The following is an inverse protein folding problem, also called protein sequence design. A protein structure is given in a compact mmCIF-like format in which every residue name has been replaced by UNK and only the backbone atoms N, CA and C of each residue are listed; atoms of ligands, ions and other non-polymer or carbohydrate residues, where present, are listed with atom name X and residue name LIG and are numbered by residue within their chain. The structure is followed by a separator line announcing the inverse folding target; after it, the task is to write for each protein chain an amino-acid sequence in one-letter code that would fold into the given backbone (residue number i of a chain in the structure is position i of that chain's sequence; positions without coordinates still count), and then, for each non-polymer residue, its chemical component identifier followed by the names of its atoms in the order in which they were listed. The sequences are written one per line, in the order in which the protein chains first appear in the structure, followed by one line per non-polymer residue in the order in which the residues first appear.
data_IF_749923149258
#
_entry.id   IF_749923149258
#
_cell.length_a   1.000
_cell.length_b   1.000
_cell.length_c   1.000
_cell.angle_alpha   90.00
_cell.angle_beta   90.00
_cell.angle_gamma   90.00
#
_symmetry.space_group_name_H-M   'P 1'
#
loop_
_entity.id
_entity.type
_entity.pdbx_description
1 polymer ?
#
# COMPACT_ATOMS: atom_id res chain seq x y z
N UNK A 1 53.35 -25.93 -8.83
CA UNK A 1 53.23 -27.35 -8.38
C UNK A 1 51.72 -27.34 -8.76
N UNK A 2 51.11 -27.67 -9.59
CA UNK A 2 50.61 -28.95 -10.14
C UNK A 2 50.13 -29.75 -8.25
N UNK A 3 48.18 -29.86 -8.41
CA UNK A 3 47.48 -31.09 -9.41
C UNK A 3 46.08 -30.80 -9.41
N UNK A 4 45.60 -30.81 -10.27
CA UNK A 4 44.07 -31.51 -11.07
C UNK A 4 43.74 -32.66 -10.55
N UNK A 5 42.58 -32.66 -10.45
CA UNK A 5 41.87 -33.99 -10.35
C UNK A 5 39.88 -33.42 -10.78
N UNK A 6 39.87 -34.11 -12.16
CA UNK A 6 38.43 -34.39 -12.31
C UNK A 6 38.29 -36.18 -12.70
N UNK A 7 37.77 -36.35 -13.42
CA UNK A 7 36.03 -36.65 -13.26
C UNK A 7 35.90 -38.27 -12.27
N UNK A 8 34.76 -38.47 -12.45
CA UNK A 8 33.45 -40.17 -12.46
C UNK A 8 32.30 -39.64 -12.59
N UNK A 9 32.06 -40.56 -14.08
CA UNK A 9 30.68 -40.51 -14.20
C UNK A 9 30.14 -41.75 -14.17
N UNK A 10 28.92 -41.86 -14.63
CA UNK A 10 28.49 -43.37 -15.16
C UNK A 10 27.56 -44.21 -13.70
N UNK A 11 25.95 -44.84 -13.80
CA UNK A 11 25.43 -44.98 -14.99
C UNK A 11 24.01 -45.04 -14.83
N UNK A 12 23.48 -45.11 -16.00
CA UNK A 12 21.89 -45.28 -16.01
C UNK A 12 21.31 -46.79 -15.96
N UNK A 13 19.83 -46.91 -16.01
CA UNK A 13 19.44 -48.34 -15.62
C UNK A 13 17.99 -47.67 -15.38
N UNK A 14 16.81 -47.97 -15.40
CA UNK A 14 15.79 -48.68 -16.64
C UNK A 14 14.65 -49.12 -16.41
N UNK A 15 13.78 -48.93 -16.78
CA UNK A 15 12.45 -49.27 -17.44
C UNK A 15 12.06 -50.14 -16.54
N UNK A 16 10.56 -50.11 -16.44
CA UNK A 16 9.88 -51.02 -16.57
C UNK A 16 8.02 -50.33 -15.99
N UNK A 17 7.01 -50.52 -17.87
CA UNK A 17 5.99 -50.75 -17.57
C UNK A 17 5.16 -51.87 -17.26
N UNK A 18 4.04 -51.86 -16.66
CA UNK A 18 2.98 -52.64 -16.82
C UNK A 18 1.58 -52.46 -16.30
N UNK A 19 0.75 -51.88 -16.68
CA UNK A 19 -0.24 -52.25 -17.73
C UNK A 19 -1.47 -52.99 -16.76
N UNK A 20 -2.91 -52.53 -16.59
CA UNK A 20 -4.43 -53.24 -17.33
C UNK A 20 -5.18 -53.72 -15.58
N UNK A 21 -5.85 -53.13 -15.60
CA UNK A 21 -6.94 -53.66 -15.49
C UNK A 21 -8.78 -53.23 -14.79
N UNK A 22 -9.94 -52.95 -15.29
CA UNK A 22 -10.70 -52.64 -14.95
C UNK A 22 -11.26 -53.97 -15.01
N UNK A 23 -12.75 -54.26 -14.65
CA UNK A 23 -13.83 -53.81 -14.53
C UNK A 23 -14.78 -54.50 -13.01
N UNK A 24 -15.54 -54.19 -12.79
CA UNK A 24 -16.99 -54.67 -11.92
C UNK A 24 -17.93 -53.69 -10.87
N UNK A 25 -18.90 -53.98 -11.61
CA UNK A 25 -20.40 -52.89 -10.96
C UNK A 25 -20.65 -54.02 -10.31
N UNK A 26 -21.73 -52.91 -9.10
CA UNK A 26 -22.85 -53.45 -8.33
C UNK A 26 -23.78 -52.06 -8.21
N UNK A 27 -24.84 -52.23 -8.86
CA UNK A 27 -25.94 -52.02 -7.91
C UNK A 27 -26.26 -51.20 -6.55
N UNK A 28 -27.33 -50.16 -7.04
CA UNK A 28 -28.28 -49.58 -5.81
C UNK A 28 -29.44 -50.56 -5.44
N UNK A 29 -30.02 -50.09 -4.23
CA UNK A 29 -31.47 -50.68 -4.37
C UNK A 29 -31.96 -49.30 -3.79
N UNK A 30 -33.47 -49.11 -4.13
CA UNK A 30 -34.36 -48.12 -4.04
C UNK A 30 -35.04 -48.26 -2.81
N UNK A 31 -35.32 -46.70 -2.34
CA UNK A 31 -36.41 -46.38 -1.16
C UNK A 31 -37.38 -46.98 -1.26
N UNK A 32 -37.99 -47.50 0.21
CA UNK A 32 -39.53 -48.29 0.54
C UNK A 32 -40.03 -46.64 1.06
N UNK A 33 -41.38 -46.57 0.37
CA UNK A 33 -42.53 -45.83 0.98
C UNK A 33 -43.04 -46.35 2.40
N UNK A 34 -43.43 -45.22 3.40
CA UNK A 34 -43.63 -45.43 4.42
C UNK A 34 -44.75 -43.68 4.68
N UNK A 35 -45.77 -43.59 5.18
CA UNK A 35 -46.89 -43.02 5.07
C UNK A 35 -46.85 -41.35 5.93
N UNK A 36 -48.00 -41.02 5.72
CA UNK A 36 -47.96 -39.69 5.89
C UNK A 36 -49.03 -39.45 7.29
N UNK A 37 -48.48 -38.74 8.09
CA UNK A 37 -48.94 -38.43 9.36
C UNK A 37 -48.41 -37.15 10.44
N UNK A 38 -49.79 -36.22 10.28
CA UNK A 38 -50.02 -34.81 10.73
C UNK A 38 -49.57 -33.60 10.47
N UNK A 39 -50.14 -32.78 9.63
CA UNK A 39 -49.62 -31.69 9.95
C UNK A 39 -49.93 -30.71 11.03
N UNK A 40 -49.03 -29.45 11.52
CA UNK A 40 -49.71 -28.49 12.05
C UNK A 40 -48.28 -27.97 12.93
N UNK A 41 -48.43 -26.67 13.27
CA UNK A 41 -47.03 -25.55 13.37
C UNK A 41 -46.02 -25.21 12.92
N UNK A 42 -45.64 -25.19 12.06
CA UNK A 42 -44.37 -25.34 11.20
C UNK A 42 -44.41 -24.11 10.04
N UNK A 43 -45.64 -23.07 10.07
CA UNK A 43 -45.81 -22.51 8.93
C UNK A 43 -45.28 -20.78 8.95
N UNK A 44 -45.19 -20.34 10.22
CA UNK A 44 -44.63 -19.22 10.48
C UNK A 44 -43.31 -18.74 10.76
N UNK A 45 -42.65 -19.36 10.93
CA UNK A 45 -41.27 -19.54 10.77
C UNK A 45 -40.24 -19.68 9.51
N UNK A 46 -41.30 -20.45 9.04
CA UNK A 46 -40.41 -20.55 7.48
C UNK A 46 -40.52 -19.69 6.54
N UNK A 47 -41.81 -18.34 6.79
CA UNK A 47 -41.85 -17.34 6.01
C UNK A 47 -41.04 -15.74 6.19
N UNK A 48 -40.59 -15.35 7.80
CA UNK A 48 -39.76 -14.91 7.49
C UNK A 48 -38.57 -15.09 7.49
N UNK A 49 -37.96 -16.72 7.58
CA UNK A 49 -36.51 -17.15 6.82
C UNK A 49 -36.76 -16.88 5.40
N UNK A 50 -37.65 -16.96 4.71
CA UNK A 50 -37.51 -16.97 3.41
C UNK A 50 -37.78 -15.78 2.73
N UNK A 51 -38.24 -14.93 3.11
CA UNK A 51 -38.20 -13.23 3.00
C UNK A 51 -36.41 -12.79 3.18
N UNK A 52 -36.29 -13.49 4.38
CA UNK A 52 -35.05 -12.87 4.58
C UNK A 52 -33.85 -13.59 3.53
N UNK A 53 -34.00 -14.93 3.09
CA UNK A 53 -33.23 -15.27 2.08
C UNK A 53 -33.76 -15.04 0.89
N UNK A 54 -34.69 -14.36 0.50
CA UNK A 54 -35.10 -13.81 -0.78
C UNK A 54 -34.66 -12.26 -0.62
N UNK A 55 -34.21 -11.31 0.37
CA UNK A 55 -34.23 -10.11 0.60
C UNK A 55 -32.40 -10.07 -0.17
N UNK A 56 -31.52 -11.52 0.47
CA UNK A 56 -30.28 -11.58 0.11
C UNK A 56 -29.75 -11.96 -1.32
N UNK A 57 -31.27 -12.48 -1.85
CA UNK A 57 -31.06 -12.98 -3.68
C UNK A 57 -30.84 -11.46 -4.26
N UNK A 58 -31.66 -10.52 -3.77
CA UNK A 58 -31.80 -9.75 -4.38
C UNK A 58 -30.83 -8.13 -4.29
N UNK A 59 -29.92 -8.34 -3.44
CA UNK A 59 -28.87 -8.02 -2.90
C UNK A 59 -27.34 -8.06 -3.49
N UNK A 60 -27.95 -9.27 -4.87
CA UNK A 60 -26.30 -9.86 -4.96
C UNK A 60 -25.15 -10.47 -4.31
N UNK A 61 -26.11 -11.06 -3.03
CA UNK A 61 -25.37 -11.70 -1.96
C UNK A 61 -24.52 -10.88 -1.26
N UNK A 62 -25.06 -9.39 -1.45
CA UNK A 62 -24.25 -8.72 -0.07
C UNK A 62 -25.01 -8.47 0.86
N UNK A 63 -24.62 -7.91 2.10
CA UNK A 63 -24.87 -7.92 3.50
C UNK A 63 -25.53 -7.04 3.67
N UNK A 64 -25.27 -6.03 3.09
CA UNK A 64 -25.31 -4.38 3.19
C UNK A 64 -26.19 -4.12 1.92
N UNK A 65 -27.17 -3.19 1.61
CA UNK A 65 -27.83 -2.44 0.53
C UNK A 65 -27.00 -1.42 0.19
N UNK A 66 -26.07 -1.33 -0.95
CA UNK A 66 -25.27 -0.35 -1.20
C UNK A 66 -25.51 -0.19 -2.70
N UNK A 67 -26.29 1.27 -3.21
CA UNK A 67 -27.32 1.60 -4.03
C UNK A 67 -25.82 2.66 -5.11
N UNK A 68 -26.14 2.68 -5.96
CA UNK A 68 -25.29 3.51 -6.97
C UNK A 68 -25.51 4.96 -6.65
N UNK A 69 -26.65 5.52 -5.68
CA UNK A 69 -26.09 6.72 -4.75
C UNK A 69 -25.58 7.22 -3.78
N UNK A 70 -25.59 5.57 -2.56
CA UNK A 70 -24.24 5.60 -1.83
C UNK A 70 -23.01 5.84 -2.04
N UNK A 71 -22.84 5.05 -3.75
CA UNK A 71 -21.79 4.87 -4.16
C UNK A 71 -20.47 6.63 -4.49
N UNK A 72 -22.01 6.97 -5.28
CA UNK A 72 -21.59 8.80 -5.68
C UNK A 72 -21.45 9.78 -4.35
N UNK A 73 -22.15 9.30 -3.40
CA UNK A 73 -22.02 10.04 -2.15
C UNK A 73 -20.41 9.98 -1.81
N UNK A 74 -20.31 8.59 -1.29
CA UNK A 74 -18.48 7.94 -1.01
C UNK A 74 -17.60 9.10 -1.92
N UNK A 75 -18.01 8.48 -3.14
CA UNK A 75 -16.95 10.01 -4.12
C UNK A 75 -16.79 11.13 -3.67
N UNK A 76 -17.63 11.83 -3.63
CA UNK A 76 -17.94 13.00 -3.57
C UNK A 76 -17.20 13.14 -2.04
N UNK A 77 -17.70 12.48 -0.64
CA UNK A 77 -17.05 12.99 0.80
C UNK A 77 -15.41 12.58 0.74
N UNK A 78 -15.10 11.72 -0.35
CA UNK A 78 -13.77 11.30 -0.21
C UNK A 78 -12.60 12.35 -1.30
N UNK A 79 -13.28 12.57 -2.27
CA UNK A 79 -12.87 13.72 -2.95
C UNK A 79 -12.46 14.95 -2.45
N UNK A 80 -13.98 15.68 -1.88
CA UNK A 80 -13.78 16.53 -0.96
C UNK A 80 -12.64 16.56 0.70
N UNK A 81 -12.79 15.70 0.80
CA UNK A 81 -11.59 15.65 2.18
C UNK A 81 -10.44 14.92 1.65
N UNK A 82 -9.94 14.25 1.13
CA UNK A 82 -8.44 13.91 0.68
C UNK A 82 -8.33 14.16 -0.50
N UNK A 83 -8.98 14.71 -1.75
CA UNK A 83 -8.60 14.68 -3.16
C UNK A 83 -8.71 13.53 -3.72
N UNK A 84 -9.16 12.25 -3.24
CA UNK A 84 -9.21 10.72 -3.54
C UNK A 84 -10.20 10.83 -4.93
N UNK A 85 -9.95 11.08 -6.15
CA UNK A 85 -11.11 10.85 -7.12
C UNK A 85 -11.12 9.21 -7.36
N UNK A 86 -12.23 8.82 -7.12
CA UNK A 86 -12.62 7.05 -7.13
C UNK A 86 -13.20 6.98 -8.76
N UNK A 87 -12.82 6.14 -9.50
CA UNK A 87 -13.59 5.40 -10.48
C UNK A 87 -14.70 4.78 -10.48
N UNK A 88 -15.77 4.81 -11.08
CA UNK A 88 -16.75 3.98 -11.08
C UNK A 88 -16.90 2.42 -10.90
N UNK A 89 -15.15 2.12 -11.33
CA UNK A 89 -15.08 0.27 -11.69
C UNK A 89 -14.62 0.31 -9.91
N UNK A 90 -14.45 0.94 -8.62
CA UNK A 90 -14.12 0.82 -7.28
C UNK A 90 -15.04 0.48 -6.51
N UNK A 91 -16.55 0.34 -7.61
CA UNK A 91 -17.66 0.20 -6.10
C UNK A 91 -17.84 -1.07 -5.13
N UNK A 92 -16.91 -2.42 -5.79
CA UNK A 92 -17.02 -3.04 -5.16
C UNK A 92 -15.69 -3.20 -3.74
N UNK A 93 -14.60 -2.79 -4.05
CA UNK A 93 -13.67 -2.29 -3.22
C UNK A 93 -14.17 -1.28 -2.40
N UNK A 94 -14.96 0.02 -2.46
CA UNK A 94 -15.59 0.19 -1.43
C UNK A 94 -16.41 -0.25 -0.85
N UNK A 95 -17.49 -0.73 -0.78
CA UNK A 95 -18.16 -1.56 -0.24
C UNK A 95 -17.72 -2.38 0.49
N UNK A 96 -17.02 -3.46 0.07
CA UNK A 96 -16.13 -4.43 1.15
C UNK A 96 -15.10 -3.75 2.29
N UNK A 97 -14.50 -2.45 1.89
CA UNK A 97 -14.36 -1.72 2.80
C UNK A 97 -14.83 -1.11 3.97
N UNK A 98 -15.85 -0.31 2.98
CA UNK A 98 -16.81 0.66 4.27
C UNK A 98 -17.60 -0.75 4.89
N UNK A 99 -18.49 -1.46 4.36
CA UNK A 99 -18.85 -2.22 5.41
C UNK A 99 -18.69 -3.20 6.97
N UNK A 100 -16.94 -2.97 6.92
CA UNK A 100 -16.32 -3.46 7.85
C UNK A 100 -16.38 -2.41 9.05
N UNK A 101 -17.09 -0.95 8.37
CA UNK A 101 -17.13 -0.19 9.03
C UNK A 101 -18.74 0.14 9.91
N UNK A 102 -19.44 -0.50 9.41
CA UNK A 102 -20.88 -0.60 9.24
C UNK A 102 -21.15 -1.90 10.18
N UNK A 103 -20.45 -2.64 10.25
CA UNK A 103 -20.04 -4.07 11.39
C UNK A 103 -20.41 -3.26 12.67
N UNK A 104 -18.71 -2.30 12.84
CA UNK A 104 -18.12 -1.39 14.10
C UNK A 104 -18.75 -0.94 14.57
N UNK A 105 -19.89 -0.22 14.10
CA UNK A 105 -20.79 0.68 14.47
C UNK A 105 -22.44 0.27 14.65
N UNK A 106 -22.27 -0.94 14.57
CA UNK A 106 -23.99 -1.61 14.33
C UNK A 106 -25.17 -0.91 13.43
N UNK A 107 -24.61 -0.35 12.30
CA UNK A 107 -25.17 -0.01 11.52
C UNK A 107 -25.64 -0.70 10.25
N UNK A 108 -27.05 -0.62 9.98
CA UNK A 108 -27.79 -1.32 9.17
C UNK A 108 -27.65 -1.20 7.57
N UNK A 109 -27.00 0.17 7.24
CA UNK A 109 -27.63 0.64 5.89
C UNK A 109 -26.43 1.54 5.83
N UNK A 110 -25.78 2.14 4.35
CA UNK A 110 -24.68 2.32 4.14
C UNK A 110 -25.21 4.03 4.46
N UNK A 111 -26.33 4.60 3.46
CA UNK A 111 -27.06 5.62 4.15
C UNK A 111 -26.74 6.31 5.62
N UNK A 112 -27.43 5.50 6.05
CA UNK A 112 -27.34 5.73 7.85
C UNK A 112 -25.51 5.90 8.19
N UNK A 113 -24.53 5.02 7.71
CA UNK A 113 -23.49 5.20 8.15
C UNK A 113 -22.92 6.93 7.18
N UNK A 114 -23.24 7.07 6.20
CA UNK A 114 -22.82 8.50 5.65
C UNK A 114 -23.66 9.72 6.08
N UNK A 115 -24.73 9.76 6.57
CA UNK A 115 -25.62 10.54 7.33
C UNK A 115 -25.00 10.62 8.72
N UNK A 116 -24.23 9.84 9.86
CA UNK A 116 -23.70 9.71 10.63
C UNK A 116 -22.54 10.59 10.72
N UNK A 117 -21.50 9.96 9.58
CA UNK A 117 -20.24 10.28 8.99
C UNK A 117 -20.40 12.35 9.00
N UNK A 118 -21.63 12.30 8.16
CA UNK A 118 -21.73 13.98 7.45
C UNK A 118 -22.20 15.01 8.92
N UNK A 119 -23.06 14.45 9.80
CA UNK A 119 -23.66 14.99 10.67
C UNK A 119 -23.17 14.67 11.96
N UNK A 120 -22.71 13.88 12.27
CA UNK A 120 -22.05 13.24 13.84
C UNK A 120 -20.33 12.64 13.90
N UNK A 121 -20.24 12.23 13.08
CA UNK A 121 -18.82 11.63 12.72
C UNK A 121 -17.89 12.80 13.17
N UNK A 122 -17.31 12.62 13.69
CA UNK A 122 -16.21 13.67 14.66
C UNK A 122 -14.67 13.30 14.10
N UNK A 123 -13.58 13.82 14.27
CA UNK A 123 -12.52 13.71 13.99
C UNK A 123 -12.26 11.73 13.23
N UNK A 124 -12.18 11.24 14.39
CA UNK A 124 -12.19 9.84 14.92
C UNK A 124 -12.87 8.87 13.53
N UNK A 125 -13.93 9.07 13.16
CA UNK A 125 -14.39 8.62 11.81
C UNK A 125 -14.57 9.01 10.99
N UNK A 126 -14.61 10.15 10.75
CA UNK A 126 -13.56 10.84 9.26
C UNK A 126 -12.30 9.94 8.85
N UNK A 127 -11.31 9.73 9.69
CA UNK A 127 -9.93 9.29 9.83
C UNK A 127 -10.44 7.37 9.46
N UNK A 128 -11.13 7.20 10.15
CA UNK A 128 -11.61 5.33 10.36
C UNK A 128 -12.19 5.54 8.49
N UNK A 129 -12.79 6.71 8.08
CA UNK A 129 -13.45 6.37 6.76
C UNK A 129 -12.13 6.82 5.80
N UNK A 130 -11.78 7.67 5.57
CA UNK A 130 -10.85 7.42 4.55
C UNK A 130 -9.31 6.37 4.64
N UNK A 131 -9.06 5.76 6.00
CA UNK A 131 -8.35 5.08 6.42
C UNK A 131 -8.71 3.86 5.67
N UNK A 132 -10.14 3.85 5.50
CA UNK A 132 -11.06 2.37 5.14
C UNK A 132 -10.66 2.89 3.46
N UNK A 133 -10.39 3.62 2.87
CA UNK A 133 -10.55 3.96 1.12
C UNK A 133 -9.07 4.17 0.64
N UNK A 134 -8.05 4.26 1.36
CA UNK A 134 -6.66 4.53 1.46
C UNK A 134 -5.92 3.13 0.69
N UNK A 135 -5.51 3.07 -0.77
CA UNK A 135 -4.64 1.67 -0.86
C UNK A 135 -2.92 2.10 -0.73
N UNK A 136 -2.61 1.00 0.31
CA UNK A 136 -1.52 1.05 0.81
C UNK A 136 -0.35 -0.19 0.39
N UNK A 137 -0.09 -0.21 -1.36
CA UNK A 137 0.34 -1.36 -1.51
C UNK A 137 1.87 -0.73 -1.72
N UNK A 138 2.42 -1.47 -0.88
CA UNK A 138 4.41 -0.65 -1.36
C UNK A 138 5.43 -1.94 -0.95
N UNK A 139 6.69 -2.02 -1.01
CA UNK A 139 7.50 -3.12 -0.85
C UNK A 139 8.82 -2.21 -0.41
N UNK A 140 9.92 -2.87 -0.05
CA UNK A 140 11.23 -2.37 0.33
C UNK A 140 11.64 -2.39 -1.03
N UNK A 141 12.60 -1.27 -1.68
CA UNK A 141 13.16 -1.04 -2.82
C UNK A 141 12.17 -1.31 -3.40
N UNK A 142 11.17 -0.43 -3.73
CA UNK A 142 9.78 -0.66 -5.17
C UNK A 142 10.74 0.61 -5.84
N UNK A 143 10.88 -0.18 -7.31
CA UNK A 143 11.48 0.54 -8.52
C UNK A 143 13.31 1.02 -8.18
N UNK A 144 13.77 -0.32 -7.98
CA UNK A 144 14.80 -0.06 -6.87
C UNK A 144 15.99 0.81 -7.98
N UNK A 145 15.53 1.07 -8.95
CA UNK A 145 16.25 2.15 -9.60
C UNK A 145 16.36 3.71 -9.08
N UNK A 146 15.32 4.43 -8.29
CA UNK A 146 15.11 5.54 -7.68
C UNK A 146 16.45 5.41 -6.89
N UNK A 147 16.63 4.39 -6.20
CA UNK A 147 17.51 4.76 -5.11
C UNK A 147 18.44 4.47 -5.02
N UNK A 148 19.38 3.93 -6.15
CA UNK A 148 20.54 4.10 -7.03
C UNK A 148 20.76 5.61 -7.26
N UNK A 149 19.78 6.20 -7.99
CA UNK A 149 20.00 7.64 -8.33
C UNK A 149 20.02 8.61 -7.60
N UNK A 150 19.43 8.38 -6.52
CA UNK A 150 19.26 8.68 -4.82
C UNK A 150 20.93 8.79 -4.37
N UNK A 151 21.03 7.46 -3.81
CA UNK A 151 22.88 7.07 -3.68
C UNK A 151 23.50 8.23 -5.03
N UNK A 152 23.40 8.15 -6.16
CA UNK A 152 24.37 9.19 -6.78
C UNK A 152 24.17 10.64 -6.52
N UNK A 153 23.09 10.86 -6.27
CA UNK A 153 22.52 12.42 -5.82
C UNK A 153 23.25 12.62 -4.29
N UNK A 154 23.36 11.77 -3.26
CA UNK A 154 23.83 12.09 -1.86
C UNK A 154 25.30 12.26 -2.05
N UNK A 155 26.11 11.41 -3.01
CA UNK A 155 27.24 11.16 -2.89
C UNK A 155 27.88 12.68 -4.12
N UNK A 156 27.24 13.17 -4.57
CA UNK A 156 27.50 14.94 -5.55
C UNK A 156 26.98 16.03 -4.81
N UNK A 157 26.40 15.70 -2.94
CA UNK A 157 25.90 16.87 -2.49
C UNK A 157 26.98 16.99 -1.48
N UNK A 158 27.58 18.31 -1.17
CA UNK A 158 28.01 18.87 -0.35
C UNK A 158 28.43 18.78 1.11
N UNK A 159 28.97 18.25 1.76
CA UNK A 159 28.83 18.05 3.38
C UNK A 159 28.75 18.62 4.72
N UNK A 160 27.89 20.37 4.06
CA UNK A 160 27.86 21.29 4.93
C UNK A 160 26.53 21.04 5.67
N UNK A 161 25.52 20.59 5.36
CA UNK A 161 24.26 19.90 5.82
C UNK A 161 24.04 19.17 5.70
N UNK A 162 22.76 18.08 6.98
CA UNK A 162 21.90 16.90 6.58
C UNK A 162 21.53 17.51 5.34
N UNK A 163 21.44 15.99 4.30
CA UNK A 163 20.73 16.07 3.41
C UNK A 163 19.61 15.23 3.74
N UNK A 164 18.49 16.04 3.33
CA UNK A 164 16.70 16.41 3.37
C UNK A 164 16.07 15.70 2.32
N UNK A 165 15.45 14.54 2.80
CA UNK A 165 14.55 13.95 1.85
C UNK A 165 13.11 14.02 2.97
N UNK A 166 12.24 14.05 1.80
CA UNK A 166 10.52 13.78 1.91
C UNK A 166 9.86 12.53 1.16
N UNK A 167 9.65 11.67 2.05
CA UNK A 167 8.57 10.61 1.28
C UNK A 167 7.10 11.22 1.76
N UNK A 168 6.53 11.60 0.83
CA UNK A 168 5.37 11.84 0.58
C UNK A 168 4.10 10.80 1.02
N UNK A 169 3.81 9.58 0.59
CA UNK A 169 3.38 8.65 0.99
C UNK A 169 3.56 7.51 1.35
N UNK A 170 4.60 7.62 2.34
CA UNK A 170 5.07 6.61 3.42
C UNK A 170 4.53 5.34 3.04
N UNK A 171 3.22 4.81 3.17
CA UNK A 171 2.64 3.92 3.47
C UNK A 171 3.17 2.99 4.83
N UNK A 172 3.12 1.65 4.62
CA UNK A 172 3.32 1.23 5.70
C UNK A 172 4.86 1.11 6.32
N UNK A 173 6.05 2.15 5.71
CA UNK A 173 7.31 2.33 6.25
C UNK A 173 8.55 1.93 4.93
N UNK A 174 8.02 0.78 4.18
CA UNK A 174 9.00 0.18 3.28
C UNK A 174 10.10 1.43 2.12
N UNK A 175 9.52 2.26 1.85
CA UNK A 175 9.94 2.86 1.35
C UNK A 175 10.60 3.91 2.21
N UNK A 176 10.63 4.51 3.43
CA UNK A 176 11.12 5.44 4.02
C UNK A 176 12.21 4.39 4.73
N UNK A 177 12.06 3.21 4.95
CA UNK A 177 13.35 2.65 5.44
C UNK A 177 14.07 2.15 4.46
N UNK A 178 13.91 2.21 2.78
CA UNK A 178 14.45 2.11 1.66
C UNK A 178 15.51 3.33 1.38
N UNK A 179 15.33 4.34 1.74
CA UNK A 179 15.84 5.41 1.88
C UNK A 179 16.74 5.82 2.72
N UNK A 180 16.65 5.00 4.33
CA UNK A 180 17.77 5.09 5.37
C UNK A 180 18.79 3.64 4.86
N UNK A 181 18.35 2.75 4.50
CA UNK A 181 19.61 2.21 4.19
C UNK A 181 20.56 2.46 3.01
N UNK A 182 19.46 3.52 1.86
CA UNK A 182 20.43 3.73 0.76
C UNK A 182 21.29 5.08 1.67
N UNK A 183 20.91 5.61 2.43
CA UNK A 183 21.53 6.92 3.47
C UNK A 183 22.79 6.16 4.04
N UNK A 184 22.74 4.88 4.60
CA UNK A 184 23.48 4.57 5.23
C UNK A 184 24.62 3.70 4.31
N UNK A 185 24.20 2.87 3.38
CA UNK A 185 25.33 2.23 2.27
C UNK A 185 26.12 3.61 1.55
N UNK A 186 25.50 4.81 1.51
CA UNK A 186 26.38 5.96 0.84
C UNK A 186 27.58 6.24 1.96
N UNK A 187 26.95 6.43 3.29
CA UNK A 187 27.82 7.31 4.20
C UNK A 187 28.54 6.32 5.24
N UNK A 188 27.61 5.51 5.40
CA UNK A 188 28.01 4.49 6.66
C UNK A 188 26.87 4.76 7.71
N UNK A 189 27.47 4.19 9.02
CA UNK A 189 26.33 4.36 10.35
C UNK A 189 25.47 5.18 10.92
N UNK A 190 25.91 6.43 10.68
CA UNK A 190 25.63 7.91 11.32
C UNK A 190 25.33 8.77 9.78
N UNK A 191 24.53 8.21 9.04
CA UNK A 191 24.57 9.14 8.06
C UNK A 191 24.05 10.87 8.35
N UNK A 192 24.44 11.48 7.75
CA UNK A 192 23.88 13.13 7.72
C UNK A 192 22.76 13.36 7.14
N UNK A 193 22.06 12.34 7.39
CA UNK A 193 20.45 12.65 6.62
C UNK A 193 19.33 12.80 7.64
N UNK A 194 17.97 13.34 7.19
CA UNK A 194 17.24 13.64 7.66
C UNK A 194 15.80 13.46 6.78
N UNK A 195 15.02 12.16 7.26
CA UNK A 195 13.63 11.68 6.48
C UNK A 195 12.96 12.40 7.05
N UNK A 196 11.82 12.69 6.57
CA UNK A 196 10.33 13.37 6.75
C UNK A 196 9.58 11.84 6.15
N UNK A 197 8.91 11.22 6.21
CA UNK A 197 8.00 10.20 5.71
C UNK A 197 6.61 10.80 6.32
N UNK A 198 5.42 10.93 5.20
CA UNK A 198 4.32 11.45 6.12
C UNK A 198 3.48 10.48 5.36
N UNK A 199 1.78 10.44 5.69
CA UNK A 199 1.02 9.68 4.66
C UNK A 199 -0.01 10.40 5.85
N UNK A 200 -1.70 10.60 4.91
CA UNK A 200 -2.85 10.60 4.82
C UNK A 200 -3.50 9.48 6.26
N UNK A 201 -3.21 8.05 6.12
CA UNK A 201 -3.48 7.29 6.74
C UNK A 201 -2.86 6.89 8.20
N UNK A 202 -3.07 7.29 9.57
CA UNK A 202 -2.77 7.30 10.85
C UNK A 202 -2.12 5.83 11.13
N UNK A 203 -2.79 4.91 10.40
CA UNK A 203 -2.61 3.33 10.76
C UNK A 203 -1.33 2.74 10.54
N UNK A 204 -1.23 3.64 8.78
CA UNK A 204 -0.16 2.29 8.07
C UNK A 204 1.58 3.57 8.78
N UNK A 205 1.21 4.89 9.12
CA UNK A 205 2.24 5.83 9.90
C UNK A 205 2.84 4.80 11.04
N UNK A 206 1.57 4.46 11.86
CA UNK A 206 1.65 3.78 12.92
C UNK A 206 2.70 2.23 13.38
N UNK A 207 2.05 1.59 11.71
CA UNK A 207 2.86 0.73 11.41
C UNK A 207 4.37 0.86 11.13
N UNK A 208 4.30 2.07 10.39
CA UNK A 208 6.27 2.43 9.91
C UNK A 208 6.65 2.84 11.51
N UNK A 209 6.51 3.34 12.12
CA UNK A 209 6.72 3.66 13.29
C UNK A 209 7.13 2.14 14.01
N UNK A 210 6.68 1.67 14.07
CA UNK A 210 7.17 0.12 14.85
C UNK A 210 8.25 -0.24 13.86
N UNK A 211 8.18 -0.30 13.10
CA UNK A 211 9.49 -0.61 12.07
C UNK A 211 9.45 -2.47 12.02
N UNK A 212 8.49 -3.33 12.32
CA UNK A 212 8.00 -4.50 12.54
C UNK A 212 7.24 -5.13 10.83
N UNK A 213 7.92 -6.40 10.68
CA UNK A 213 7.58 -6.49 9.49
C UNK A 213 7.50 -8.03 9.61
N UNK A 214 6.57 -8.59 8.64
CA UNK A 214 6.82 -10.23 8.52
C UNK A 214 8.19 -10.53 7.50
N UNK A 215 8.66 -11.67 8.00
CA UNK A 215 9.69 -11.96 7.38
C UNK A 215 10.01 -11.86 5.48
N UNK A 216 8.47 -12.61 5.25
CA UNK A 216 8.10 -12.43 3.86
C UNK A 216 8.46 -11.17 3.38
N UNK A 217 8.32 -10.17 3.48
CA UNK A 217 8.46 -8.39 3.49
C UNK A 217 9.82 -8.50 2.68
N UNK A 218 10.98 -9.25 3.63
CA UNK A 218 12.58 -8.49 3.24
C UNK A 218 13.17 -9.87 2.28
N UNK A 219 11.97 -10.74 2.01
CA UNK A 219 12.89 -11.39 1.15
C UNK A 219 13.45 -11.44 -0.24
N UNK A 220 13.09 -10.49 -0.36
CA UNK A 220 13.69 -9.56 -1.83
C UNK A 220 14.60 -8.75 -1.72
N UNK A 221 15.28 -8.58 -0.58
CA UNK A 221 16.49 -8.10 0.01
C UNK A 221 17.45 -8.54 -0.38
N UNK A 222 19.23 -8.45 -0.47
CA UNK A 222 19.93 -9.79 -0.01
C UNK A 222 20.18 -9.64 0.97
N UNK A 223 20.69 -10.70 1.19
CA UNK A 223 21.25 -10.90 2.34
C UNK A 223 21.96 -10.47 3.32
N UNK A 224 22.97 -9.81 3.13
CA UNK A 224 23.46 -8.22 3.52
C UNK A 224 22.76 -7.50 3.33
N UNK A 225 21.80 -6.95 3.33
CA UNK A 225 21.21 -5.97 3.73
C UNK A 225 20.46 -6.45 5.06
N UNK A 226 20.06 -7.57 4.45
CA UNK A 226 18.77 -8.58 5.87
C UNK A 226 19.78 -8.64 6.94
N UNK A 227 20.89 -9.06 7.47
CA UNK A 227 21.69 -9.03 8.45
C UNK A 227 22.19 -7.69 8.97
N UNK A 228 22.38 -6.62 8.17
CA UNK A 228 23.35 -5.11 8.80
C UNK A 228 22.06 -4.67 9.28
N UNK A 229 20.58 -4.51 8.22
CA UNK A 229 19.77 -3.46 9.23
C UNK A 229 18.51 -4.04 9.97
N UNK A 230 18.71 -5.63 9.87
CA UNK A 230 17.12 -5.93 10.60
C UNK A 230 17.39 -6.98 11.53
N UNK A 231 16.93 -6.66 12.40
CA UNK A 231 16.55 -8.22 13.81
C UNK A 231 15.46 -8.66 13.58
N UNK A 232 16.36 -10.60 13.56
CA UNK A 232 15.46 -11.24 13.62
C UNK A 232 14.54 -11.27 14.93
N UNK A 233 13.22 -11.92 14.60
CA UNK A 233 12.91 -12.01 16.12
C UNK A 233 12.76 -13.27 16.17
N UNK A 234 12.22 -13.99 17.44
CA UNK A 234 12.57 -15.17 18.40
C UNK A 234 11.45 -15.14 19.67
N UNK A 235 11.02 -16.72 19.37
CA UNK A 235 9.82 -16.52 20.45
C UNK A 235 8.83 -16.24 20.07
N UNK A 236 7.80 -15.67 20.70
CA UNK A 236 6.33 -15.37 20.25
C UNK A 236 7.00 -14.42 19.12
N UNK A 237 7.75 -13.74 18.68
CA UNK A 237 8.02 -12.89 17.60
C UNK A 237 8.79 -13.56 16.11
N UNK A 238 9.08 -15.11 16.31
CA UNK A 238 9.60 -15.53 15.23
C UNK A 238 8.57 -15.05 14.11
N UNK A 239 9.69 -15.40 13.09
CA UNK A 239 8.88 -14.97 11.66
C UNK A 239 8.38 -13.49 11.51
N UNK A 240 9.12 -12.85 12.24
CA UNK A 240 9.01 -11.00 12.20
C UNK A 240 10.32 -10.67 12.02
N UNK A 241 10.76 -9.25 11.40
CA UNK A 241 11.63 -9.04 11.56
C UNK A 241 11.91 -7.44 11.97
N UNK A 242 12.40 -6.70 12.73
CA UNK A 242 12.32 -5.45 12.82
C UNK A 242 13.34 -4.80 12.43
N UNK A 243 13.67 -3.22 11.72
CA UNK A 243 14.30 -2.43 11.63
C UNK A 243 15.16 -1.93 12.71
N UNK A 244 16.61 -1.96 12.44
CA UNK A 244 17.35 -1.58 13.53
C UNK A 244 17.49 -0.23 14.25
N UNK A 245 17.01 0.15 15.02
CA UNK A 245 17.43 1.60 15.43
C UNK A 245 18.36 2.65 15.17
N UNK A 246 19.38 2.31 14.10
CA UNK A 246 19.99 3.81 13.40
C UNK A 246 19.36 3.72 12.27
N UNK A 247 18.20 2.93 11.66
CA UNK A 247 17.29 3.46 10.53
C UNK A 247 16.47 4.82 11.05
N UNK A 248 15.74 3.75 12.50
CA UNK A 248 14.79 4.90 12.78
C UNK A 248 14.98 6.14 13.13
N UNK A 249 16.10 6.70 13.70
CA UNK A 249 16.59 7.57 14.43
C UNK A 249 16.35 8.65 12.60
N UNK A 250 16.43 8.32 11.61
CA UNK A 250 16.97 8.67 10.58
C UNK A 250 15.21 9.30 10.13
N UNK A 251 14.35 8.84 10.69
CA UNK A 251 13.12 8.97 10.19
C UNK A 251 12.31 9.64 11.07
N UNK A 252 11.46 10.67 10.51
CA UNK A 252 10.50 11.45 11.36
C UNK A 252 9.04 11.15 10.57
N UNK A 253 8.21 10.20 11.06
CA UNK A 253 6.47 10.14 10.93
C UNK A 253 5.87 11.40 11.24
N UNK A 254 5.47 11.58 9.86
CA UNK A 254 4.07 12.53 10.30
C UNK A 254 2.79 12.81 9.39
N UNK A 255 1.51 12.81 9.93
CA UNK A 255 0.27 12.49 9.43
C UNK A 255 0.04 14.20 8.46
N UNK A 256 -0.09 14.11 7.58
CA UNK A 256 0.11 15.11 6.40
C UNK A 256 -0.62 14.60 5.19
N UNK A 257 -2.04 15.58 5.16
CA UNK A 257 -3.12 16.04 4.25
C UNK A 257 -1.90 16.41 2.81
N UNK A 258 -1.68 16.01 1.94
CA UNK A 258 -1.23 16.82 0.44
C UNK A 258 -2.30 17.54 -0.04
N UNK A 259 -3.49 18.01 0.56
CA UNK A 259 -4.43 18.78 0.17
C UNK A 259 -4.47 19.87 1.32
N UNK A 260 -3.99 19.59 2.24
CA UNK A 260 -4.21 20.79 3.67
C UNK A 260 -3.46 21.90 3.08
N UNK A 261 -3.85 23.45 3.20
CA UNK A 261 -3.57 24.48 2.85
C UNK A 261 -1.96 24.84 3.45
N UNK A 262 -1.76 24.04 4.12
CA UNK A 262 -0.37 24.39 4.64
C UNK A 262 0.34 22.91 5.31
N UNK A 263 1.11 22.58 4.88
CA UNK A 263 2.55 21.73 5.32
C UNK A 263 3.12 22.47 6.35
N UNK A 264 3.26 21.38 7.38
CA UNK A 264 4.44 21.88 8.46
C UNK A 264 5.59 21.44 8.52
N UNK A 265 6.12 22.08 7.06
CA UNK A 265 7.24 21.65 6.51
C UNK A 265 8.40 22.31 6.10
N UNK A 266 9.93 22.78 6.52
CA UNK A 266 10.49 23.54 6.02
C UNK A 266 11.29 23.41 4.85
N UNK A 267 11.46 24.41 3.99
CA UNK A 267 11.99 24.36 2.67
C UNK A 267 13.59 23.83 2.59
N UNK A 268 13.90 23.26 1.41
CA UNK A 268 15.20 22.83 1.61
C UNK A 268 15.31 21.02 1.13
N UNK A 269 14.44 20.99 0.76
CA UNK A 269 14.65 19.30 0.81
C UNK A 269 15.75 18.91 -0.58
N UNK A 270 16.23 18.01 -0.28
CA UNK A 270 17.15 17.85 -1.65
C UNK A 270 16.54 17.00 -2.59
N UNK A 271 15.42 15.79 -1.89
CA UNK A 271 14.50 14.94 -2.31
C UNK A 271 13.54 14.88 -2.51
N UNK A 272 12.07 14.97 -2.71
CA UNK A 272 10.85 14.78 -2.99
C UNK A 272 10.62 13.11 -3.29
N UNK A 273 10.20 12.44 -2.20
CA UNK A 273 9.86 11.37 -3.11
C UNK A 273 8.15 11.51 -2.81
N UNK A 274 7.84 11.22 -4.04
CA UNK A 274 5.95 11.32 -4.31
C UNK A 274 5.89 10.02 -5.13
N UNK A 275 5.86 8.93 -4.76
CA UNK A 275 5.42 8.16 -5.48
C UNK A 275 4.26 7.06 -5.62
N UNK A 276 3.66 6.96 -6.74
CA UNK A 276 2.34 6.14 -6.66
C UNK A 276 1.35 6.91 -6.21
N UNK A 277 1.10 7.60 -5.56
CA UNK A 277 -0.29 8.23 -4.88
C UNK A 277 -0.30 9.52 -5.77
N UNK A 278 -0.02 10.39 -6.43
CA UNK A 278 -0.59 11.37 -7.52
C UNK A 278 -1.45 10.70 -8.78
N UNK A 279 -1.81 9.67 -8.59
CA UNK A 279 -2.78 8.78 -9.32
C UNK A 279 -3.92 8.69 -9.25
N UNK A 280 -4.04 8.87 -7.81
CA UNK A 280 -5.16 9.32 -7.06
C UNK A 280 -6.11 10.34 -7.13
N UNK A 281 -5.12 11.80 -7.64
CA UNK A 281 -5.70 13.09 -7.77
C UNK A 281 -5.71 13.57 -9.39
N UNK A 282 -6.92 14.30 -9.63
CA UNK A 282 -7.14 14.70 -10.95
C UNK A 282 -5.87 15.79 -11.35
N UNK A 283 -6.02 16.19 -12.54
CA UNK A 283 -5.25 17.06 -13.61
C UNK A 283 -4.84 18.14 -12.12
N UNK A 284 -5.54 19.08 -12.28
CA UNK A 284 -6.16 20.47 -11.45
C UNK A 284 -5.13 20.08 -10.23
N UNK A 285 -5.74 19.09 -9.30
CA UNK A 285 -5.30 18.77 -7.79
C UNK A 285 -3.59 18.90 -8.02
N UNK A 286 -2.95 17.72 -8.89
CA UNK A 286 -1.80 17.06 -8.83
C UNK A 286 -0.76 18.42 -9.70
N UNK A 287 -1.33 19.13 -9.99
CA UNK A 287 -0.55 20.72 -10.59
C UNK A 287 -0.69 21.38 -9.10
N UNK A 288 -1.39 21.70 -8.61
CA UNK A 288 -1.52 22.38 -6.84
C UNK A 288 -0.29 21.71 -5.96
N UNK A 289 -0.43 20.67 -5.82
CA UNK A 289 0.75 19.70 -5.00
C UNK A 289 1.97 20.05 -5.89
N UNK A 290 2.09 20.03 -6.71
CA UNK A 290 3.22 20.06 -7.72
C UNK A 290 4.25 21.53 -7.44
N UNK A 291 3.08 22.57 -8.01
CA UNK A 291 3.94 24.03 -7.57
C UNK A 291 3.67 24.35 -6.17
N UNK A 292 3.80 23.47 -4.95
CA UNK A 292 3.93 23.42 -3.92
C UNK A 292 5.52 22.59 -3.65
N UNK A 293 5.52 21.77 -4.24
CA UNK A 293 6.63 21.06 -3.85
C UNK A 293 7.57 21.83 -4.79
N UNK A 294 8.31 22.58 -5.87
CA UNK A 294 8.87 23.53 -6.12
C UNK A 294 8.97 24.43 -5.17
N UNK A 295 8.56 24.98 -3.99
CA UNK A 295 8.86 26.03 -3.51
C UNK A 295 9.81 25.06 -2.10
N UNK A 296 9.38 23.59 -1.56
CA UNK A 296 9.73 22.99 -0.56
C UNK A 296 11.12 22.54 -1.00
N UNK A 297 11.64 22.12 -2.57
CA UNK A 297 12.59 21.64 -3.17
C UNK A 297 14.00 23.15 -3.05
N UNK A 298 15.01 22.41 -3.32
CA UNK A 298 16.17 23.16 -2.93
C UNK A 298 16.52 23.20 -4.42
N UNK A 299 17.04 24.36 -4.94
CA UNK A 299 17.79 24.86 -6.41
C UNK A 299 17.98 23.19 -7.25
N UNK A 300 18.81 22.47 -6.65
CA UNK A 300 19.15 21.25 -7.18
C UNK A 300 18.68 20.18 -6.56
N UNK A 301 17.58 20.07 -6.22
CA UNK A 301 16.94 19.28 -5.86
C UNK A 301 15.94 18.44 -6.36
N UNK A 302 15.78 16.91 -6.15
CA UNK A 302 15.28 16.49 -7.47
C UNK A 302 13.61 15.90 -6.63
N UNK A 303 12.69 15.57 -7.56
CA UNK A 303 11.72 14.84 -7.43
C UNK A 303 11.14 13.19 -7.96
N UNK A 304 10.77 12.58 -7.05
CA UNK A 304 11.08 10.88 -7.41
C UNK A 304 9.47 10.62 -7.62
N UNK A 305 9.19 10.21 -8.49
CA UNK A 305 7.62 9.85 -8.45
C UNK A 305 7.36 8.59 -9.12
N UNK A 306 6.57 7.53 -8.78
CA UNK A 306 6.11 6.25 -9.58
C UNK A 306 5.77 5.97 -10.87
N UNK A 307 6.57 4.56 -11.36
CA UNK A 307 6.71 4.31 -12.93
C UNK A 307 5.42 5.03 -13.96
N UNK A 308 3.92 4.83 -13.35
CA UNK A 308 2.92 5.31 -13.62
C UNK A 308 2.64 6.51 -13.56
N UNK A 309 3.29 7.37 -13.04
CA UNK A 309 2.98 8.49 -13.13
C UNK A 309 3.53 9.91 -14.04
N UNK A 310 2.81 10.28 -15.30
CA UNK A 310 4.24 11.71 -15.22
C UNK A 310 3.32 13.11 -15.42
N UNK A 311 4.09 13.85 -15.69
CA UNK A 311 3.89 15.56 -14.87
C UNK A 311 4.01 16.32 -16.18
N UNK A 312 3.81 15.64 -17.25
CA UNK A 312 3.41 16.81 -18.82
C UNK A 312 2.78 17.95 -18.71
N UNK A 313 1.97 17.83 -18.28
CA UNK A 313 0.96 18.79 -17.76
C UNK A 313 1.54 19.84 -16.49
N UNK A 314 2.55 19.55 -16.14
CA UNK A 314 3.46 20.53 -15.33
C UNK A 314 4.80 20.59 -15.21
N UNK A 315 4.83 20.63 -16.89
CA UNK A 315 6.61 21.00 -17.76
C UNK A 315 7.05 22.38 -17.13
N UNK A 316 5.50 23.44 -17.22
CA UNK A 316 6.33 24.65 -16.25
C UNK A 316 6.89 24.51 -15.08
N UNK A 317 6.89 23.38 -14.29
CA UNK A 317 6.75 23.34 -12.37
C UNK A 317 8.20 22.53 -12.76
N UNK A 318 7.94 21.28 -13.18
CA UNK A 318 9.47 19.96 -13.47
C UNK A 318 9.47 19.85 -14.75
N UNK A 319 10.77 19.85 -15.07
CA UNK A 319 11.65 19.29 -15.83
C UNK A 319 11.99 17.35 -15.95
N UNK A 320 11.11 16.71 -17.02
CA UNK A 320 11.67 15.15 -16.19
C UNK A 320 13.41 15.00 -17.03
N UNK A 321 14.01 14.14 -16.24
CA UNK A 321 15.50 13.92 -16.38
C UNK A 321 15.23 11.97 -17.08
N UNK A 322 13.92 11.93 -17.22
CA UNK A 322 14.32 10.50 -17.54
C UNK A 322 13.36 9.50 -16.08
N UNK A 323 13.36 8.27 -16.38
CA UNK A 323 13.25 7.13 -15.54
C UNK A 323 12.02 7.49 -14.52
N UNK A 324 11.18 8.42 -14.52
CA UNK A 324 10.40 8.90 -13.70
C UNK A 324 10.72 10.12 -12.26
N UNK A 325 11.99 10.83 -12.93
CA UNK A 325 12.84 11.86 -11.80
C UNK A 325 13.30 13.13 -12.47
N UNK A 326 12.30 14.20 -11.58
CA UNK A 326 12.20 15.50 -12.02
C UNK A 326 13.26 16.49 -11.76
N UNK A 327 13.28 17.43 -12.06
CA UNK A 327 14.25 18.53 -11.81
C UNK A 327 13.23 19.72 -11.80
N UNK A 328 13.44 21.13 -10.84
CA UNK A 328 12.30 21.93 -11.11
C UNK A 328 13.00 22.74 -12.40
N UNK A 329 12.03 23.44 -13.45
CA UNK A 329 11.74 23.84 -14.59
C UNK A 329 13.06 25.08 -14.25
N UNK A 330 12.71 25.36 -13.26
CA UNK A 330 13.62 26.95 -13.70
C UNK A 330 14.95 26.84 -13.06
N UNK A 331 15.55 25.43 -13.23
CA UNK A 331 16.83 25.39 -12.48
C UNK A 331 17.46 24.31 -13.70
N UNK A 332 18.69 24.79 -14.18
CA UNK A 332 19.91 23.96 -14.77
C UNK A 332 20.38 23.15 -14.22
N UNK A 333 19.77 21.95 -13.82
CA UNK A 333 20.25 20.75 -13.63
C UNK A 333 20.83 19.24 -14.27
N UNK A 334 22.08 19.12 -14.25
CA UNK A 334 22.38 18.05 -15.12
C UNK A 334 21.91 16.77 -14.55
N UNK A 335 21.75 15.62 -15.52
CA UNK A 335 21.16 14.68 -15.19
C UNK A 335 21.90 13.85 -14.50
N UNK A 336 21.71 13.08 -13.21
CA UNK A 336 22.05 12.03 -12.23
C UNK A 336 23.22 11.04 -12.68
#
# INVERSE_FOLDING_TARGET
MIERNKPGALGLGGLASTTSARPGGSTAPRPSLVPAGSAGAAGAASRAQINDTLKRIDTGGREFEFTAQDFERVRSLIYKHAGISLSPVKQDMVYSRLARRLRVLNLKRFTEYLDHLERSGGPAEWEAFVNALTTNLTSFFREAHHFDLLAEQMRKSPDRRPFRIWCSAASTGEEPYSLAITACEVFGNNPPVEIIASDLDTNVLAHGQKGIYTADRVERLSRERVQRFFLRGTGEQDGHVRVRPELTRLITFRQINLLDPKWALREGFDAIFCRNVMIYFDKPTQYKILERFVGLLQPNGLMYAGHSENFIHAAKLFRSLGRTVYARADQTVSKP
#
